data_IF_873451471170
#
_entry.id   IF_873451471170
#
_cell.length_a   1.000
_cell.length_b   1.000
_cell.length_c   1.000
_cell.angle_alpha   90.00
_cell.angle_beta   90.00
_cell.angle_gamma   90.00
#
_symmetry.space_group_name_H-M   'P 1'
#
loop_
_entity.id
_entity.type
_entity.pdbx_description
1 polymer ?
#
# COMPACT_ATOMS: atom_id res chain seq x y z
N UNK A 1 -0.10 -14.00 -1.57
CA UNK A 1 1.49 -13.09 -1.43
C UNK A 1 2.22 -12.47 -2.39
N UNK A 2 2.87 -11.61 -1.81
CA UNK A 2 3.50 -10.83 -2.72
C UNK A 2 4.71 -9.90 -2.23
N UNK A 3 5.36 -9.93 -2.49
CA UNK A 3 6.78 -9.81 -2.10
C UNK A 3 7.50 -9.16 -3.15
N UNK A 4 8.35 -7.80 -2.53
CA UNK A 4 9.32 -6.56 -3.75
C UNK A 4 10.50 -6.54 -2.56
N UNK A 5 11.49 -6.85 -3.82
CA UNK A 5 12.90 -6.50 -3.19
C UNK A 5 13.68 -5.82 -4.11
N UNK A 6 13.93 -4.18 -3.62
CA UNK A 6 15.34 -3.91 -4.39
C UNK A 6 16.66 -3.56 -3.51
N UNK A 7 17.66 -3.90 -4.56
CA UNK A 7 18.89 -3.60 -3.41
C UNK A 7 19.81 -2.65 -4.39
N UNK A 8 20.45 -1.93 -4.65
CA UNK A 8 21.30 -1.47 -5.61
C UNK A 8 21.19 0.21 -5.61
N UNK A 9 21.93 0.90 -6.48
CA UNK A 9 21.87 2.41 -7.00
C UNK A 9 21.03 2.28 -8.88
N UNK A 10 20.08 3.02 -8.82
CA UNK A 10 19.53 3.07 -10.04
C UNK A 10 19.40 4.68 -10.84
N UNK A 11 19.08 5.11 -11.54
CA UNK A 11 19.42 6.72 -11.91
C UNK A 11 18.01 7.19 -11.74
N UNK A 12 16.51 6.49 -11.63
CA UNK A 12 15.65 7.10 -11.45
C UNK A 12 14.97 6.07 -10.47
N UNK A 13 13.28 6.09 -10.39
CA UNK A 13 12.86 5.81 -9.52
C UNK A 13 11.83 4.76 -9.80
N UNK A 14 11.81 4.87 -11.72
CA UNK A 14 11.18 3.66 -12.13
C UNK A 14 10.68 2.31 -11.55
N UNK A 15 12.29 2.14 -11.20
CA UNK A 15 12.21 0.56 -11.01
C UNK A 15 11.50 0.45 -9.69
N UNK A 16 11.87 1.09 -9.11
CA UNK A 16 11.04 0.88 -7.43
C UNK A 16 9.74 1.01 -7.96
N UNK A 17 9.09 1.97 -8.48
CA UNK A 17 7.84 2.07 -8.99
C UNK A 17 7.32 1.42 -9.95
N UNK A 18 7.62 0.27 -10.60
CA UNK A 18 7.15 -0.46 -11.25
C UNK A 18 7.31 -2.10 -10.24
N UNK A 19 7.93 -2.46 -9.46
CA UNK A 19 8.13 -3.12 -8.76
C UNK A 19 7.28 -3.13 -7.22
N UNK A 20 6.68 -2.27 -7.01
CA UNK A 20 5.82 -1.46 -6.04
C UNK A 20 5.12 0.16 -6.54
N UNK A 21 4.33 -0.29 -6.92
CA UNK A 21 3.62 0.93 -7.32
C UNK A 21 2.98 1.77 -6.59
N UNK A 22 2.82 1.52 -4.77
CA UNK A 22 2.64 2.54 -3.85
C UNK A 22 4.20 2.55 -3.65
N UNK A 23 5.06 2.09 -3.29
CA UNK A 23 6.40 2.29 -2.71
C UNK A 23 7.11 3.88 -3.43
N UNK A 24 6.53 4.26 -4.47
CA UNK A 24 6.55 5.93 -4.92
C UNK A 24 5.50 6.45 -4.05
N UNK A 25 4.46 6.60 -3.57
CA UNK A 25 4.18 7.26 -2.34
C UNK A 25 4.61 7.41 -0.89
N UNK A 26 5.27 6.50 -0.73
CA UNK A 26 5.89 6.49 0.61
C UNK A 26 7.42 6.52 1.23
N UNK A 27 7.96 6.63 -0.20
CA UNK A 27 9.54 6.83 -0.56
C UNK A 27 9.58 8.44 -0.94
N UNK A 28 10.14 9.11 -0.49
CA UNK A 28 10.54 10.00 -1.48
C UNK A 28 12.28 9.92 -1.39
N UNK A 29 12.80 9.04 -2.38
CA UNK A 29 14.68 9.21 -2.65
C UNK A 29 15.18 10.84 -2.46
N UNK A 30 15.91 11.04 -2.43
CA UNK A 30 16.95 12.10 -1.85
C UNK A 30 17.34 12.11 -3.95
N UNK A 31 17.11 13.33 -4.74
CA UNK A 31 17.09 13.78 -5.98
C UNK A 31 16.50 12.51 -6.70
N UNK A 32 16.15 12.20 -6.21
CA UNK A 32 15.37 10.78 -7.32
C UNK A 32 16.02 9.64 -8.10
N UNK A 33 16.90 9.37 -6.89
CA UNK A 33 17.55 8.37 -7.41
C UNK A 33 18.25 7.29 -6.41
N UNK A 34 17.43 6.28 -6.78
CA UNK A 34 17.04 5.06 -5.71
C UNK A 34 18.69 5.09 -5.34
N UNK A 35 19.16 4.65 -4.31
CA UNK A 35 20.31 4.09 -3.86
C UNK A 35 20.32 3.75 -2.28
N UNK A 36 20.18 2.16 -2.19
CA UNK A 36 19.78 1.59 -0.74
C UNK A 36 19.21 -0.03 -1.12
N UNK A 37 18.64 -0.42 -0.15
CA UNK A 37 17.90 -1.92 -0.02
C UNK A 37 16.79 -1.53 0.07
N UNK A 38 15.07 -2.01 -0.47
CA UNK A 38 13.50 -1.93 -0.35
C UNK A 38 13.42 -3.16 0.02
N UNK A 39 12.82 -3.65 0.55
CA UNK A 39 12.12 -4.55 0.83
C UNK A 39 10.51 -4.43 0.91
N UNK A 40 9.84 -5.23 0.70
CA UNK A 40 8.05 -5.17 1.20
C UNK A 40 7.73 -6.54 1.13
N UNK A 41 6.68 -6.91 1.91
CA UNK A 41 6.05 -8.36 1.94
C UNK A 41 4.58 -7.59 2.24
N UNK A 42 3.41 -8.44 1.60
CA UNK A 42 2.45 -8.70 1.92
C UNK A 42 1.78 -10.28 1.65
N UNK A 43 0.99 -10.23 2.58
CA UNK A 43 -0.05 -11.67 2.65
C UNK A 43 -1.43 -11.45 2.92
N UNK A 44 -2.27 -12.70 2.10
CA UNK A 44 -3.36 -12.33 2.56
C UNK A 44 -3.96 -13.96 2.98
N UNK A 45 -4.68 -14.29 4.22
CA UNK A 45 -5.35 -15.61 4.10
C UNK A 45 -7.04 -15.46 4.73
N UNK A 46 -7.49 -15.89 3.98
CA UNK A 46 -9.07 -16.45 4.73
C UNK A 46 -9.29 -16.96 6.16
N UNK A 47 -9.65 -16.34 6.81
CA UNK A 47 -10.09 -17.17 8.47
C UNK A 47 -11.05 -17.24 8.81
N UNK A 48 -11.97 -17.25 7.62
CA UNK A 48 -12.90 -18.59 7.53
C UNK A 48 -13.52 -18.57 6.09
N UNK A 49 -14.22 -19.64 5.95
CA UNK A 49 -14.82 -19.50 4.44
C UNK A 49 -15.92 -20.99 4.15
N UNK A 50 -17.00 -20.25 3.72
CA UNK A 50 -18.09 -21.65 3.16
C UNK A 50 -17.86 -21.24 2.00
N UNK A 51 -16.63 -21.62 1.19
CA UNK A 51 -17.26 -21.66 -0.60
C UNK A 51 -16.81 -20.00 -0.83
N UNK A 52 -17.80 -19.85 -2.05
CA UNK A 52 -18.40 -18.76 -2.59
C UNK A 52 -19.30 -18.11 -1.60
N UNK A 53 -20.22 -18.74 -0.92
CA UNK A 53 -21.50 -18.25 -0.15
C UNK A 53 -21.30 -17.31 0.70
N UNK A 54 -19.83 -17.40 1.39
CA UNK A 54 -19.67 -16.35 2.61
C UNK A 54 -17.84 -17.02 2.63
N UNK A 55 -16.95 -15.71 2.37
CA UNK A 55 -15.59 -16.00 3.13
C UNK A 55 -15.12 -14.78 3.69
N UNK A 56 -14.93 -14.67 4.68
CA UNK A 56 -14.03 -13.49 5.77
C UNK A 56 -12.49 -13.78 5.70
N UNK A 57 -11.55 -12.78 5.31
CA UNK A 57 -10.08 -13.08 5.59
C UNK A 57 -9.72 -11.39 5.47
N UNK A 58 -8.34 -11.92 6.14
CA UNK A 58 -7.26 -10.85 6.96
C UNK A 58 -6.04 -10.21 6.02
N UNK A 59 -5.52 -9.82 5.54
CA UNK A 59 -3.84 -8.99 4.90
C UNK A 59 -3.62 -8.28 6.18
N UNK A 60 -2.07 -8.62 5.98
CA UNK A 60 -0.93 -7.99 6.46
C UNK A 60 0.15 -7.40 5.27
N UNK A 61 0.42 -6.27 5.94
CA UNK A 61 1.64 -5.21 4.65
C UNK A 61 2.97 -5.03 5.58
N UNK A 62 3.93 -5.48 5.06
CA UNK A 62 4.89 -5.21 6.27
C UNK A 62 6.17 -4.39 4.93
N UNK A 63 6.91 -3.69 5.27
CA UNK A 63 7.96 -3.18 4.29
C UNK A 63 9.53 -2.30 5.37
N UNK A 64 10.30 -2.66 5.09
CA UNK A 64 11.09 -1.09 5.21
C UNK A 64 12.38 -1.07 3.91
N UNK A 65 12.91 0.26 4.20
CA UNK A 65 14.16 0.55 3.24
C UNK A 65 15.36 1.54 3.95
N UNK A 66 16.29 1.27 3.61
CA UNK A 66 17.23 2.15 3.88
C UNK A 66 17.86 2.57 2.20
N UNK A 67 17.99 4.15 2.28
CA UNK A 67 18.50 4.39 1.45
C UNK A 67 20.29 5.37 1.61
N UNK A 68 21.14 4.88 0.98
CA UNK A 68 21.98 5.68 1.55
C UNK A 68 22.46 6.50 0.39
N UNK A 69 22.08 8.19 0.97
CA UNK A 69 22.98 9.64 -0.05
C UNK A 69 22.96 10.44 1.41
N UNK A 70 23.15 12.22 0.94
CA UNK A 70 22.90 12.80 1.54
C UNK A 70 21.21 13.47 1.12
N UNK A 71 20.52 13.33 2.41
CA UNK A 71 20.57 12.47 3.25
C UNK A 71 20.51 11.15 3.43
N UNK A 72 20.93 10.66 4.81
CA UNK A 72 20.43 9.38 4.70
C UNK A 72 19.37 8.94 5.14
N UNK A 73 18.33 8.52 4.51
CA UNK A 73 16.68 7.72 5.12
C UNK A 73 16.44 6.59 5.04
N UNK A 74 15.87 6.21 6.24
CA UNK A 74 15.20 5.22 6.88
C UNK A 74 14.21 5.05 6.88
N UNK A 75 13.22 3.90 6.88
CA UNK A 75 11.89 3.93 6.89
C UNK A 75 11.34 2.31 7.07
N UNK A 76 9.75 2.56 7.32
CA UNK A 76 9.17 1.76 7.34
C UNK A 76 7.47 1.80 6.78
N UNK A 77 7.08 0.76 6.55
CA UNK A 77 5.71 0.71 6.59
C UNK A 77 4.76 -0.55 6.94
N UNK A 78 3.65 -0.50 7.92
CA UNK A 78 2.90 -1.73 8.23
C UNK A 78 1.40 -1.20 7.37
N UNK A 79 0.72 -2.27 7.67
CA UNK A 79 -0.61 -2.41 6.82
C UNK A 79 -1.27 -3.25 7.59
N UNK A 80 -2.69 -3.02 7.29
CA UNK A 80 -3.74 -4.31 7.50
C UNK A 80 -4.97 -4.61 7.13
N UNK A 81 -5.28 -5.29 5.81
CA UNK A 81 -6.59 -5.47 5.57
C UNK A 81 -7.47 -6.49 6.18
N UNK A 82 -8.63 -6.38 5.67
CA UNK A 82 -10.08 -7.24 6.29
C UNK A 82 -10.83 -7.23 4.40
N UNK A 83 -11.21 -8.72 4.44
CA UNK A 83 -11.72 -8.59 3.41
C UNK A 83 -13.15 -9.76 3.71
N UNK A 84 -14.03 -9.65 2.49
CA UNK A 84 -15.53 -9.98 2.49
C UNK A 84 -15.83 -10.54 1.34
N UNK A 85 -16.21 -11.98 1.13
CA UNK A 85 -17.02 -12.35 -0.28
C UNK A 85 -18.30 -12.91 0.43
N UNK A 86 -19.40 -12.38 -0.29
CA UNK A 86 -20.56 -13.22 0.02
C UNK A 86 -21.44 -13.37 -1.56
N UNK A 87 -22.52 -14.44 -1.17
CA UNK A 87 -23.53 -14.38 -2.10
C UNK A 87 -22.77 -14.75 -3.47
N UNK A 88 -21.20 -15.15 -3.82
CA UNK A 88 -20.58 -15.24 -4.76
C UNK A 88 -20.55 -14.38 -5.39
N UNK A 89 -21.09 -13.33 -5.19
CA UNK A 89 -21.36 -12.16 -6.24
C UNK A 89 -20.45 -10.87 -5.24
N UNK A 90 -21.33 -10.84 -4.39
CA UNK A 90 -20.63 -9.42 -3.64
C UNK A 90 -19.16 -9.51 -2.57
N UNK A 91 -18.84 -8.40 -2.88
CA UNK A 91 -17.03 -8.35 -2.50
C UNK A 91 -16.82 -7.15 -1.77
N UNK A 92 -16.13 -7.29 -1.26
CA UNK A 92 -15.93 -5.80 0.15
C UNK A 92 -14.79 -5.98 0.17
N UNK A 93 -13.48 -5.02 0.30
CA UNK A 93 -12.42 -4.90 0.97
C UNK A 93 -11.55 -3.57 1.86
N UNK A 94 -11.81 -3.81 3.08
CA UNK A 94 -10.54 -1.79 3.63
C UNK A 94 -9.79 -3.08 3.82
N UNK A 95 -8.58 -1.74 3.59
CA UNK A 95 -7.23 -1.86 4.13
C UNK A 95 -6.57 -0.27 3.89
N UNK A 96 -5.77 -0.34 5.35
CA UNK A 96 -5.19 0.66 5.71
C UNK A 96 -3.51 0.51 5.64
N UNK A 97 -2.50 1.55 4.91
CA UNK A 97 -1.38 1.38 5.10
C UNK A 97 -0.71 2.40 6.20
N UNK A 98 0.21 2.17 6.89
CA UNK A 98 1.16 3.58 7.49
C UNK A 98 2.35 3.59 7.60
N UNK A 99 2.81 4.33 7.55
CA UNK A 99 4.58 4.34 7.33
C UNK A 99 5.50 5.35 7.83
N UNK A 100 6.42 5.28 7.99
CA UNK A 100 7.18 6.54 8.63
C UNK A 100 8.45 6.37 8.28
N UNK A 101 9.37 7.95 7.94
CA UNK A 101 10.60 8.03 7.09
C UNK A 101 11.51 8.75 8.07
N UNK A 102 12.30 8.73 8.53
CA UNK A 102 13.79 9.86 8.59
C UNK A 102 14.46 9.48 7.58
N UNK A 103 14.47 11.29 7.63
CA UNK A 103 16.15 11.66 6.77
C UNK A 103 17.45 12.20 8.16
N UNK A 104 18.32 11.67 7.44
CA UNK A 104 19.45 11.84 8.83
C UNK A 104 19.74 10.94 10.12
N UNK A 105 21.10 10.95 10.20
CA UNK A 105 21.44 9.92 10.95
C UNK A 105 21.45 10.90 12.87
N UNK A 106 20.77 12.14 12.81
CA UNK A 106 20.70 12.55 14.21
C UNK A 106 19.37 11.55 15.15
N UNK A 107 19.55 11.85 16.36
CA UNK A 107 18.35 11.52 17.12
C UNK A 107 17.50 12.79 17.65
N UNK A 108 17.62 14.16 16.54
CA UNK A 108 16.72 14.58 16.16
C UNK A 108 15.53 14.27 15.84
N UNK A 109 14.39 15.34 16.28
CA UNK A 109 13.14 14.66 15.56
C UNK A 109 12.88 15.23 14.26
N UNK A 110 13.82 16.17 13.79
CA UNK A 110 13.85 17.07 12.43
C UNK A 110 13.63 15.76 11.38
N UNK A 111 13.23 15.91 10.34
CA UNK A 111 13.28 15.07 9.34
C UNK A 111 12.33 13.70 8.96
N UNK A 112 11.70 13.70 10.40
CA UNK A 112 10.70 12.70 10.46
C UNK A 112 9.53 12.66 9.92
N UNK A 113 9.20 12.22 9.00
CA UNK A 113 7.94 12.37 8.01
C UNK A 113 6.59 10.81 7.96
N UNK A 114 5.67 10.65 8.57
CA UNK A 114 5.23 9.93 8.86
C UNK A 114 3.33 10.17 7.59
N UNK A 115 3.20 8.91 7.33
CA UNK A 115 2.12 8.75 6.55
C UNK A 115 0.97 7.59 6.38
N UNK A 116 0.23 8.27 6.39
CA UNK A 116 -1.14 6.65 6.08
C UNK A 116 -2.38 6.85 5.13
N UNK A 117 -2.81 6.13 4.16
CA UNK A 117 -3.47 5.41 3.44
C UNK A 117 -4.92 4.85 4.04
N UNK A 118 -5.96 5.45 3.64
CA UNK A 118 -6.86 4.00 4.59
C UNK A 118 -8.02 3.92 2.93
N UNK A 119 -8.28 2.72 2.60
CA UNK A 119 -9.11 2.79 1.39
C UNK A 119 -9.86 1.82 1.54
N UNK A 120 -10.96 1.64 0.97
CA UNK A 120 -12.11 0.93 0.98
C UNK A 120 -12.82 0.54 -0.83
N UNK A 121 -12.96 -1.21 -1.20
CA UNK A 121 -13.05 -1.45 -2.44
C UNK A 121 -14.62 -2.28 -2.32
N UNK A 122 -15.68 -2.04 -2.90
CA UNK A 122 -16.73 -3.10 -2.91
C UNK A 122 -16.88 -3.33 -4.17
N UNK A 123 -17.18 -4.56 -4.71
CA UNK A 123 -17.17 -4.88 -6.19
C UNK A 123 -18.49 -6.24 -6.23
N UNK A 124 -19.20 -6.36 -7.09
CA UNK A 124 -20.08 -6.91 -8.12
C UNK A 124 -19.52 -8.08 -8.78
N UNK A 125 -19.97 -9.47 -9.04
CA UNK A 125 -19.56 -10.34 -10.01
C UNK A 125 -18.47 -11.62 -9.35
N UNK A 126 -17.40 -11.43 -10.35
CA UNK A 126 -16.42 -12.78 -10.07
C UNK A 126 -15.20 -12.00 -9.47
N UNK A 127 -15.83 -11.09 -8.19
CA UNK A 127 -14.51 -11.01 -7.96
C UNK A 127 -13.44 -11.54 -6.95
N UNK A 128 -12.37 -11.03 -6.99
CA UNK A 128 -11.75 -12.01 -6.00
C UNK A 128 -10.43 -10.58 -4.95
N UNK A 129 -11.71 -10.41 -3.74
CA UNK A 129 -11.01 -9.39 -3.39
C UNK A 129 -9.68 -9.84 -2.06
N UNK A 130 -9.34 -11.31 -2.38
CA UNK A 130 -8.29 -11.44 -1.67
C UNK A 130 -6.89 -11.07 -2.43
N UNK A 131 -7.09 -10.46 -3.44
CA UNK A 131 -6.34 -10.05 -4.42
C UNK A 131 -6.14 -8.66 -4.75
N UNK A 132 -7.02 -7.96 -3.73
CA UNK A 132 -7.23 -6.12 -4.11
C UNK A 132 -5.97 -5.95 -3.69
N UNK A 133 -4.78 -6.13 -3.61
CA UNK A 133 -3.14 -5.37 -2.83
C UNK A 133 -3.62 -3.74 -2.88
N UNK A 134 -4.18 -3.14 -3.73
CA UNK A 134 -4.48 -1.97 -3.58
C UNK A 134 -5.35 -1.24 -4.65
N UNK A 135 -6.07 0.17 -4.56
CA UNK A 135 -7.37 0.69 -4.78
C UNK A 135 -7.04 -0.08 -6.98
N UNK A 136 -5.83 0.74 -7.42
CA UNK A 136 -5.55 0.11 -8.41
C UNK A 136 -5.43 -1.51 -8.99
N UNK A 137 -5.95 -2.33 -8.05
CA UNK A 137 -5.47 -3.36 -8.55
C UNK A 137 -7.01 -3.96 -8.31
N UNK A 138 -7.96 -3.57 -7.45
CA UNK A 138 -9.48 -3.75 -7.81
C UNK A 138 -9.87 -3.74 -8.45
N UNK A 139 -9.46 -2.28 -9.10
CA UNK A 139 -10.52 -1.98 -10.43
C UNK A 139 -9.95 -2.62 -11.86
N UNK A 140 -8.81 -3.60 -11.83
CA UNK A 140 -9.11 -4.68 -12.83
C UNK A 140 -8.69 -5.84 -12.72
N UNK A 141 -10.24 -5.98 -11.76
CA UNK A 141 -10.33 -7.61 -11.55
C UNK A 141 -11.16 -7.89 -12.60
N UNK A 142 -10.91 -9.38 -13.08
CA UNK A 142 -11.85 -9.64 -14.15
C UNK A 142 -13.53 -10.20 -14.22
N UNK A 143 -13.92 -9.62 -14.67
CA UNK A 143 -15.70 -10.17 -14.56
C UNK A 143 -16.31 -8.96 -13.22
N UNK A 144 -15.61 -8.29 -12.71
CA UNK A 144 -15.76 -7.35 -11.67
C UNK A 144 -15.81 -6.43 -11.82
N UNK A 145 -17.45 -5.16 -11.38
CA UNK A 145 -17.72 -4.35 -11.35
C UNK A 145 -17.34 -3.77 -10.28
N UNK A 146 -16.54 -2.61 -10.38
CA UNK A 146 -15.55 -2.34 -8.93
C UNK A 146 -15.69 -1.07 -8.60
N UNK A 147 -16.26 -0.65 -7.39
CA UNK A 147 -16.12 0.97 -6.69
C UNK A 147 -15.05 0.83 -5.47
N UNK A 148 -14.34 2.05 -5.37
CA UNK A 148 -13.79 2.29 -4.64
C UNK A 148 -13.65 3.93 -3.68
N UNK A 149 -13.23 4.10 -2.30
CA UNK A 149 -12.85 5.01 -1.75
C UNK A 149 -11.37 4.82 -0.78
N UNK A 150 -11.20 6.34 -0.86
CA UNK A 150 -9.78 6.46 -0.46
C UNK A 150 -9.46 7.95 0.51
N UNK A 151 -8.81 7.70 1.50
CA UNK A 151 -8.04 8.82 1.93
C UNK A 151 -6.84 8.95 2.28
N UNK A 152 -6.08 9.95 2.57
CA UNK A 152 -4.34 9.69 2.72
C UNK A 152 -4.54 11.07 4.16
N UNK A 153 -3.29 10.63 4.53
CA UNK A 153 -2.53 11.80 5.74
C UNK A 153 -1.33 11.76 5.55
N UNK A 154 -0.64 12.71 5.64
CA UNK A 154 0.95 12.59 5.63
C UNK A 154 1.31 13.66 6.99
N UNK A 155 2.08 13.84 7.65
CA UNK A 155 2.68 14.50 8.73
C UNK A 155 4.50 15.08 7.69
N UNK A 156 4.49 16.48 7.60
CA UNK A 156 5.79 16.96 7.31
C UNK A 156 5.71 18.08 8.06
N UNK A 157 6.14 18.34 9.26
CA UNK A 157 6.65 19.87 9.48
C UNK A 157 4.85 20.68 10.13
N UNK A 158 4.03 19.17 10.02
CA UNK A 158 2.57 19.51 9.69
C UNK A 158 1.64 18.84 9.30
N UNK A 159 0.69 18.93 9.62
CA UNK A 159 -0.59 17.72 8.94
C UNK A 159 -0.99 17.99 7.40
N UNK A 160 -0.77 17.09 6.39
CA UNK A 160 -1.50 17.42 4.83
C UNK A 160 -2.83 16.27 5.14
N UNK A 161 -3.74 16.99 5.08
CA UNK A 161 -4.84 15.98 4.72
C UNK A 161 -4.80 15.71 3.24
N UNK A 162 -4.71 14.66 2.72
CA UNK A 162 -5.08 14.58 1.04
C UNK A 162 -6.51 14.52 1.26
N UNK A 163 -7.41 15.26 0.49
CA UNK A 163 -8.95 15.15 0.10
C UNK A 163 -9.12 13.74 -0.58
N UNK A 164 -10.22 13.72 0.23
CA UNK A 164 -11.14 11.53 0.13
C UNK A 164 -11.48 11.49 -1.62
N UNK A 165 -11.01 10.55 -1.78
CA UNK A 165 -10.84 10.01 -3.26
C UNK A 165 -12.28 9.29 -3.11
N UNK A 166 -13.21 9.01 -4.32
CA UNK A 166 -14.07 8.21 -4.82
C UNK A 166 -14.48 7.70 -6.07
N UNK A 167 -14.45 6.62 -6.25
CA UNK A 167 -14.54 6.30 -7.73
C UNK A 167 -16.15 5.24 -7.85
N UNK A 168 -16.86 5.47 -8.98
CA UNK A 168 -18.09 4.77 -9.63
C UNK A 168 -17.67 3.49 -9.63
N UNK A 169 -18.50 3.30 -9.86
CA UNK A 169 -18.61 0.98 -10.56
C UNK A 169 -17.43 1.22 -11.89
N UNK A 170 -16.68 0.84 -12.08
CA UNK A 170 -15.73 0.40 -13.58
C UNK A 170 -15.88 -1.24 -13.64
#
# INVERSE_FOLDING_TARGET
MKVAFLAGRTCNTDVLVSLDPQAAEFITPPNGLFNGVYARGSASFPVWSNGCFLTIGVGADAGAWLLVGPPFTTGGLVGGAVFGQGLCIASVRGQMLVHAEKQGLDLSTDGLSFGGEAWVAAGTGFCSPGSWTSRARSRKDDWCGTGDAGMGATYDDGWHVESPSVSAIH
#
